data_IF_343298967873
#
_entry.id   IF_343298967873
#
_cell.length_a   1.000
_cell.length_b   1.000
_cell.length_c   1.000
_cell.angle_alpha   90.00
_cell.angle_beta   90.00
_cell.angle_gamma   90.00
#
_symmetry.space_group_name_H-M   'P 1'
#
loop_
_entity.id
_entity.type
_entity.pdbx_description
1 polymer ?
#
# COMPACT_ATOMS: atom_id res chain seq x y z
N UNK A 1 10.93 20.19 26.07
CA UNK A 1 10.47 18.95 24.53
C UNK A 1 11.00 17.80 25.77
N UNK A 2 9.91 16.87 26.32
CA UNK A 2 10.19 15.39 26.69
C UNK A 2 10.79 14.57 25.59
N UNK A 3 12.00 13.88 25.98
CA UNK A 3 12.00 12.46 24.56
C UNK A 3 11.16 11.46 24.77
N UNK A 4 9.98 11.20 23.90
CA UNK A 4 9.33 9.61 24.14
C UNK A 4 10.89 8.63 23.80
N UNK A 5 10.34 7.44 23.84
CA UNK A 5 10.93 5.68 23.35
C UNK A 5 10.66 5.83 21.79
N UNK A 6 12.20 5.68 21.15
CA UNK A 6 11.97 5.60 19.80
C UNK A 6 10.88 4.39 19.40
N UNK A 7 9.53 4.40 18.52
CA UNK A 7 9.00 3.89 17.58
C UNK A 7 9.73 2.79 16.75
N UNK A 8 10.81 3.30 15.84
CA UNK A 8 11.85 2.90 14.69
C UNK A 8 11.51 1.29 15.12
N UNK A 9 11.34 0.56 13.97
CA UNK A 9 11.08 -0.56 13.70
C UNK A 9 10.95 -1.21 15.36
N UNK A 10 9.81 -0.96 15.77
CA UNK A 10 9.40 -1.74 17.46
C UNK A 10 7.98 -2.37 16.28
N UNK A 11 7.80 -3.68 16.51
CA UNK A 11 7.16 -4.91 15.86
C UNK A 11 5.27 -4.26 16.15
N UNK A 12 5.32 -4.17 17.83
CA UNK A 12 4.21 -3.74 18.34
C UNK A 12 3.38 -2.47 18.00
N UNK A 13 4.37 -1.64 17.94
CA UNK A 13 3.77 -0.39 16.80
C UNK A 13 3.51 0.05 15.50
N UNK A 14 4.17 -0.87 15.07
CA UNK A 14 4.24 -1.50 13.32
C UNK A 14 2.35 -2.54 13.21
N UNK A 15 2.54 -3.36 14.03
CA UNK A 15 0.91 -4.35 13.94
C UNK A 15 0.26 -3.07 14.13
N UNK A 16 -0.27 -2.43 15.39
CA UNK A 16 -1.01 -1.58 15.96
C UNK A 16 -1.23 -0.01 14.91
N UNK A 17 -0.31 0.09 13.48
CA UNK A 17 -0.39 0.75 12.82
C UNK A 17 -1.51 0.71 11.68
N UNK A 18 -0.78 -0.89 11.24
CA UNK A 18 -1.41 -1.82 9.94
C UNK A 18 -2.68 -1.73 10.41
N UNK A 19 -3.59 -2.40 11.92
CA UNK A 19 -4.60 -2.63 12.39
C UNK A 19 -5.39 -0.86 11.86
N UNK A 20 -4.67 -0.03 12.85
CA UNK A 20 -5.07 1.05 12.65
C UNK A 20 -5.36 1.21 10.72
N UNK A 21 -4.70 1.90 10.25
CA UNK A 21 -4.84 1.93 8.94
C UNK A 21 -6.13 1.31 8.04
N UNK A 22 -6.00 -0.25 8.25
CA UNK A 22 -6.86 -0.95 7.57
C UNK A 22 -8.40 -0.32 7.80
N UNK A 23 -8.68 -0.30 9.67
CA UNK A 23 -9.64 -0.04 10.03
C UNK A 23 -9.70 1.32 9.04
N UNK A 24 -9.37 2.58 8.97
CA UNK A 24 -9.93 3.63 8.23
C UNK A 24 -10.08 3.56 7.06
N UNK A 25 -10.06 2.39 6.37
CA UNK A 25 -10.36 2.10 5.15
C UNK A 25 -9.73 2.55 3.97
N UNK A 26 -8.06 3.06 4.26
CA UNK A 26 -6.92 3.65 3.23
C UNK A 26 -6.54 1.89 2.31
N UNK A 27 -7.50 1.12 2.24
CA UNK A 27 -7.33 0.55 0.98
C UNK A 27 -8.61 0.28 0.95
N UNK A 28 -8.65 -0.47 -0.52
CA UNK A 28 -9.95 -0.63 -1.57
C UNK A 28 -10.20 -2.02 -0.77
N UNK A 29 -11.88 -1.78 -0.49
CA UNK A 29 -12.12 -3.42 0.29
C UNK A 29 -12.48 -4.17 -1.10
N UNK A 30 -11.63 -5.34 -1.18
CA UNK A 30 -11.86 -6.19 -2.40
C UNK A 30 -13.55 -7.28 -1.93
N UNK A 31 -13.99 -6.98 -0.52
CA UNK A 31 -15.15 -7.96 -0.32
C UNK A 31 -16.50 -6.93 -0.24
N UNK A 32 -16.06 -5.75 -0.69
CA UNK A 32 -16.90 -4.57 -1.16
C UNK A 32 -18.31 -5.42 -2.00
N UNK A 33 -19.39 -4.62 -2.25
CA UNK A 33 -20.73 -5.39 -3.37
C UNK A 33 -20.17 -4.76 -4.49
N UNK A 34 -19.54 -3.40 -4.66
CA UNK A 34 -19.10 -2.76 -5.96
C UNK A 34 -18.08 -3.24 -6.39
N UNK A 35 -17.19 -4.35 -5.97
CA UNK A 35 -15.62 -4.56 -6.14
C UNK A 35 -15.87 -5.37 -7.46
N UNK A 36 -14.84 -4.71 -8.01
CA UNK A 36 -14.92 -5.28 -9.57
C UNK A 36 -13.81 -6.22 -9.80
N UNK A 37 -13.98 -7.21 -10.69
CA UNK A 37 -12.74 -8.57 -10.55
C UNK A 37 -11.88 -7.81 -11.38
N UNK A 38 -12.03 -6.77 -12.38
CA UNK A 38 -10.80 -6.42 -12.80
C UNK A 38 -9.72 -5.79 -12.12
N UNK A 39 -10.05 -5.41 -10.59
CA UNK A 39 -9.32 -4.94 -9.83
C UNK A 39 -8.23 -5.75 -9.54
N UNK A 40 -8.95 -7.24 -8.95
CA UNK A 40 -8.05 -8.23 -8.52
C UNK A 40 -6.74 -8.24 -8.84
N UNK A 41 -5.90 -8.32 -10.42
CA UNK A 41 -5.15 -8.20 -11.19
C UNK A 41 -4.23 -6.35 -11.05
N UNK A 42 -5.20 -5.54 -10.57
CA UNK A 42 -4.46 -4.27 -10.55
C UNK A 42 -4.41 -3.64 -9.30
N UNK A 43 -3.39 -4.14 -8.79
CA UNK A 43 -2.97 -3.71 -7.12
C UNK A 43 -2.29 -3.00 -7.00
N UNK A 44 -1.54 -2.09 -6.22
CA UNK A 44 -0.63 -1.02 -6.32
C UNK A 44 0.58 -1.78 -5.96
N UNK A 45 1.06 -2.87 -5.66
CA UNK A 45 2.00 -3.88 -5.49
C UNK A 45 2.84 -4.15 -7.21
N UNK A 46 1.68 -4.47 -7.75
CA UNK A 46 1.79 -4.72 -9.31
C UNK A 46 2.06 -3.69 -9.99
N UNK A 47 1.93 -2.30 -9.64
CA UNK A 47 2.10 -1.26 -10.25
C UNK A 47 3.12 -0.51 -10.84
N UNK A 48 3.85 -0.20 -11.50
CA UNK A 48 5.52 0.25 -12.07
C UNK A 48 5.69 1.99 -11.15
N UNK A 49 4.53 2.27 -10.83
CA UNK A 49 4.62 3.24 -9.61
C UNK A 49 4.75 2.86 -8.08
N UNK A 50 4.55 1.74 -7.85
CA UNK A 50 4.52 1.13 -6.22
C UNK A 50 6.21 1.20 -6.10
N UNK A 51 6.37 2.34 -4.61
CA UNK A 51 7.21 2.41 -4.13
C UNK A 51 7.25 1.71 -2.43
N UNK A 52 7.53 0.36 -2.74
CA UNK A 52 7.55 -0.16 -0.89
C UNK A 52 8.17 0.77 -0.20
N UNK A 53 7.53 0.37 1.40
CA UNK A 53 8.27 1.25 1.88
C UNK A 53 9.40 0.30 3.33
N UNK A 54 10.00 1.02 3.68
CA UNK A 54 11.33 0.31 4.46
C UNK A 54 10.85 -0.56 5.73
N UNK A 55 11.56 -1.59 6.35
CA UNK A 55 11.63 -1.88 7.35
C UNK A 55 10.07 -3.06 7.73
N UNK A 56 9.62 -3.40 8.25
CA UNK A 56 8.45 -3.77 9.06
C UNK A 56 7.02 -3.91 8.04
N UNK A 57 7.10 -2.93 7.12
CA UNK A 57 5.90 -2.39 6.00
C UNK A 57 6.52 -2.61 4.89
N UNK A 58 7.57 -2.65 4.52
CA UNK A 58 7.81 -3.62 2.76
C UNK A 58 7.09 -4.49 2.24
N UNK A 59 6.20 -5.46 3.17
CA UNK A 59 5.18 -6.32 2.51
C UNK A 59 3.76 -6.10 2.33
N UNK A 60 3.19 -4.88 3.11
CA UNK A 60 1.84 -4.41 3.32
C UNK A 60 2.15 -3.02 2.57
N UNK A 61 2.82 -2.57 2.90
CA UNK A 61 2.69 -0.83 2.56
C UNK A 61 3.17 -0.32 1.31
N UNK A 62 3.35 1.01 0.71
CA UNK A 62 3.97 1.51 -0.25
C UNK A 62 3.24 2.76 0.06
N UNK A 63 4.33 3.41 -1.22
CA UNK A 63 3.63 5.19 -1.55
C UNK A 63 3.29 4.68 -3.10
N UNK A 64 2.42 5.58 -3.61
CA UNK A 64 2.56 5.88 -5.29
C UNK A 64 2.93 6.73 -5.33
N UNK A 65 3.94 6.32 -6.49
CA UNK A 65 4.61 8.15 -7.45
C UNK A 65 4.38 7.92 -8.62
N UNK A 66 2.74 7.96 -8.82
CA UNK A 66 2.55 8.41 -10.62
C UNK A 66 1.83 9.68 -10.19
N UNK A 67 2.66 10.66 -10.71
CA UNK A 67 2.19 12.38 -10.96
C UNK A 67 0.67 11.95 -11.37
N UNK A 68 0.29 11.40 -11.92
CA UNK A 68 -1.41 10.93 -12.53
C UNK A 68 -2.06 10.89 -11.75
N UNK A 69 -1.73 10.24 -10.77
CA UNK A 69 -2.95 9.53 -10.09
C UNK A 69 -3.62 10.64 -8.95
N UNK A 70 -4.49 9.93 -8.28
CA UNK A 70 -5.14 10.83 -6.97
C UNK A 70 -4.78 10.56 -5.65
N UNK A 71 -3.75 9.69 -5.96
CA UNK A 71 -2.97 8.85 -4.70
C UNK A 71 -1.31 9.47 -4.86
N UNK A 72 -0.81 10.41 -5.60
CA UNK A 72 0.67 10.43 -5.38
C UNK A 72 1.29 10.99 -4.63
N UNK A 73 1.95 10.70 -3.92
CA UNK A 73 2.94 10.76 -2.35
C UNK A 73 2.37 10.20 -1.53
N UNK A 74 1.39 9.43 -1.50
CA UNK A 74 0.18 8.77 0.04
C UNK A 74 0.41 7.73 0.02
N UNK A 75 0.17 7.20 0.99
CA UNK A 75 0.75 5.82 1.58
C UNK A 75 -0.23 5.02 0.92
N UNK A 76 -0.14 3.37 0.82
CA UNK A 76 -1.12 2.98 -0.10
C UNK A 76 -0.76 1.21 1.06
N UNK A 77 -1.57 0.40 0.93
CA UNK A 77 -2.25 -0.82 1.07
C UNK A 77 -1.50 -1.24 0.11
N UNK A 78 -0.71 -2.72 -0.40
CA UNK A 78 -0.31 -3.41 -1.30
C UNK A 78 -1.78 -3.46 -2.48
N UNK A 79 -2.64 -3.84 -1.75
CA UNK A 79 -4.07 -4.38 -2.40
C UNK A 79 -5.00 -3.88 -2.72
N UNK A 80 -4.32 -2.47 -2.61
CA UNK A 80 -5.15 -1.38 -3.04
C UNK A 80 -4.76 -1.08 -4.63
N UNK A 81 -5.96 0.12 -5.16
CA UNK A 81 -5.56 0.44 -6.91
C UNK A 81 -6.18 1.67 -6.93
N UNK A 82 -6.22 2.09 -8.19
CA UNK A 82 -6.44 3.39 -8.75
C UNK A 82 -6.44 2.88 -10.60
N UNK A 83 -7.87 4.50 -10.71
CA UNK A 83 -7.57 4.10 -12.33
C UNK A 83 -6.75 4.53 -13.22
N UNK A 84 -5.12 5.05 -12.35
CA UNK A 84 -3.85 5.37 -12.77
C UNK A 84 -3.14 4.17 -12.87
N UNK A 85 -3.67 3.44 -12.98
CA UNK A 85 -3.28 1.63 -12.73
C UNK A 85 -2.19 1.62 -14.07
N UNK A 86 -0.87 1.45 -13.85
CA UNK A 86 -0.07 0.96 -14.84
C UNK A 86 0.61 -0.27 -14.81
N UNK A 87 1.19 -1.33 -15.26
CA UNK A 87 1.16 -2.99 -15.24
C UNK A 87 2.88 -2.50 -14.52
N UNK A 88 3.69 -3.29 -13.75
CA UNK A 88 4.90 -3.88 -14.22
C UNK A 88 5.10 -5.19 -14.66
N UNK A 89 5.62 -5.05 -15.80
CA UNK A 89 6.04 -5.99 -16.89
C UNK A 89 7.09 -6.78 -15.98
N UNK A 90 7.69 -6.16 -15.52
CA UNK A 90 8.47 -7.39 -14.52
C UNK A 90 8.10 -7.90 -13.21
N UNK A 91 7.03 -7.55 -12.63
CA UNK A 91 6.97 -8.11 -11.35
C UNK A 91 6.27 -9.74 -11.49
N UNK A 92 6.59 -10.13 -12.82
CA UNK A 92 5.66 -11.26 -12.60
C UNK A 92 6.94 -12.34 -13.47
N UNK A 93 7.59 -11.63 -13.54
CA UNK A 93 8.88 -12.22 -13.83
C UNK A 93 9.87 -13.04 -13.10
N UNK A 94 9.69 -12.63 -11.81
CA UNK A 94 10.48 -13.16 -10.79
C UNK A 94 9.78 -13.95 -9.67
N UNK A 95 8.64 -14.43 -10.01
CA UNK A 95 7.23 -15.46 -9.14
C UNK A 95 8.34 -16.82 -9.39
#
# INVERSE_FOLDING_TARGET
>A
MSKGPSLVNVREHFDTTHARWIQRGMYWDRDAPDAKDEWFGKQCMTCCYYVPLSGLFAGDWGACSNAHSPLDGTVRFEHDGCEAYNENEDYWNDT
#
